data_IF_235979092754
#
_entry.id   IF_235979092754
#
_cell.length_a   1.000
_cell.length_b   1.000
_cell.length_c   1.000
_cell.angle_alpha   90.00
_cell.angle_beta   90.00
_cell.angle_gamma   90.00
#
_symmetry.space_group_name_H-M   'P 1'
#
loop_
_entity.id
_entity.type
_entity.pdbx_description
1 polymer ?
#
# COMPACT_ATOMS: atom_id res chain seq x y z
N UNK A 1 -8.93 11.55 13.21
CA UNK A 1 -8.17 11.83 12.24
C UNK A 1 -8.96 11.43 10.52
N UNK A 2 -7.88 12.98 9.99
CA UNK A 2 -8.64 12.87 8.43
C UNK A 2 -7.37 12.76 7.41
N UNK A 3 -7.56 11.68 6.94
CA UNK A 3 -6.86 11.00 5.62
C UNK A 3 -7.83 11.25 4.49
N UNK A 4 -9.22 11.94 3.91
CA UNK A 4 -9.73 12.21 3.27
C UNK A 4 -8.66 12.94 2.25
N UNK A 5 -8.61 12.26 0.84
CA UNK A 5 -8.17 12.49 -0.60
C UNK A 5 -6.48 12.34 -0.45
N UNK A 6 -5.66 11.68 0.99
CA UNK A 6 -4.90 11.38 0.87
C UNK A 6 -4.45 10.08 -0.38
N UNK A 7 -3.43 10.16 -0.80
CA UNK A 7 -2.51 8.77 -1.60
C UNK A 7 -1.79 7.82 -0.66
N UNK A 8 -1.74 6.73 -0.71
CA UNK A 8 -1.23 5.60 0.12
C UNK A 8 -0.28 5.15 -0.49
N UNK A 9 1.58 5.65 -1.14
CA UNK A 9 2.06 5.44 -2.06
C UNK A 9 3.49 4.51 -0.91
N UNK A 10 3.53 4.60 0.32
CA UNK A 10 4.73 4.24 1.08
C UNK A 10 4.60 4.36 2.48
N UNK A 11 4.76 3.42 3.59
CA UNK A 11 4.76 4.19 4.83
C UNK A 11 5.56 5.03 5.48
N UNK A 12 6.61 5.43 4.65
CA UNK A 12 7.56 6.61 4.70
C UNK A 12 6.52 7.95 5.62
N UNK A 13 5.24 7.90 4.32
CA UNK A 13 4.55 9.61 3.95
C UNK A 13 3.57 9.43 5.41
N UNK A 14 3.69 8.46 5.89
CA UNK A 14 3.01 8.78 7.32
C UNK A 14 3.33 8.43 9.07
N UNK A 15 2.86 9.28 9.57
CA UNK A 15 3.13 9.20 11.15
C UNK A 15 2.44 7.73 11.69
N UNK A 16 3.41 7.41 12.60
CA UNK A 16 3.09 6.18 13.83
C UNK A 16 1.47 6.16 13.64
N UNK A 17 0.57 7.46 14.14
CA UNK A 17 -0.59 7.78 14.70
C UNK A 17 -1.69 7.10 13.45
N UNK A 18 -0.75 7.80 12.48
CA UNK A 18 -1.90 7.43 11.18
C UNK A 18 -1.89 5.71 10.76
N UNK A 19 -0.65 5.76 10.96
CA UNK A 19 -0.55 4.21 10.53
C UNK A 19 -1.70 3.05 11.24
N UNK A 20 -1.55 3.36 12.65
CA UNK A 20 -2.28 2.91 14.12
C UNK A 20 -3.41 2.95 13.77
N UNK A 21 -4.02 4.45 13.43
CA UNK A 21 -5.65 4.31 12.75
C UNK A 21 -5.76 3.66 11.36
N UNK A 22 -5.23 3.46 10.89
CA UNK A 22 -5.58 2.98 9.45
C UNK A 22 -5.54 0.84 10.09
N UNK A 23 -4.55 0.66 11.34
CA UNK A 23 -5.04 -0.97 11.52
C UNK A 23 -6.15 -0.92 12.17
N UNK A 24 -6.62 0.09 13.26
CA UNK A 24 -7.48 0.29 13.65
C UNK A 24 -8.80 -0.05 12.86
N UNK A 25 -8.45 0.75 11.75
CA UNK A 25 -9.85 1.31 10.77
C UNK A 25 -10.09 -0.33 10.20
N UNK A 26 -8.95 -0.97 9.68
CA UNK A 26 -8.85 -2.54 8.98
C UNK A 26 -9.52 -3.24 9.72
N UNK A 27 -9.02 -3.66 11.57
CA UNK A 27 -9.70 -4.23 11.76
C UNK A 27 -11.06 -4.17 12.53
N UNK A 28 -11.62 -2.92 12.05
CA UNK A 28 -13.33 -2.74 12.49
C UNK A 28 -13.85 -3.73 11.30
N UNK A 29 -13.62 -2.59 10.01
CA UNK A 29 -14.13 -3.25 8.71
C UNK A 29 -13.98 -4.83 8.60
N UNK A 30 -12.71 -5.34 8.94
CA UNK A 30 -12.55 -7.14 8.89
C UNK A 30 -13.96 -7.68 9.99
N UNK A 31 -14.10 -7.23 11.30
CA UNK A 31 -14.85 -7.49 11.84
C UNK A 31 -16.22 -7.45 11.51
N UNK A 32 -16.76 -6.07 10.66
CA UNK A 32 -18.14 -6.34 10.24
C UNK A 32 -18.21 -6.96 8.92
N UNK A 33 -16.92 -7.54 8.37
CA UNK A 33 -17.39 -8.50 7.27
C UNK A 33 -17.63 -9.64 7.40
N UNK A 34 -16.25 -10.08 8.96
CA UNK A 34 -17.01 -11.59 9.13
C UNK A 34 -18.63 -11.46 9.54
N UNK A 35 -19.10 -10.82 10.74
CA UNK A 35 -19.82 -10.72 11.16
C UNK A 35 -21.36 -9.95 10.34
N UNK A 36 -21.11 -10.48 8.66
CA UNK A 36 -21.87 -10.07 8.23
C UNK A 36 -22.68 -8.81 7.59
N UNK A 37 -22.21 -7.46 8.54
CA UNK A 37 -22.64 -6.37 8.58
C UNK A 37 -22.44 -5.47 7.32
N UNK A 38 -23.21 -5.38 6.38
CA UNK A 38 -22.81 -4.18 5.41
C UNK A 38 -22.64 -3.17 5.85
N UNK A 39 -21.41 -2.35 5.07
CA UNK A 39 -20.50 -1.19 5.37
C UNK A 39 -20.03 -0.69 4.06
N UNK A 40 -21.75 -0.48 3.23
CA UNK A 40 -21.47 0.32 1.83
C UNK A 40 -21.12 1.76 1.75
N UNK A 41 -20.33 1.84 2.55
CA UNK A 41 -19.95 3.50 2.97
C UNK A 41 -19.38 4.82 1.73
N UNK A 42 -18.94 4.08 0.54
CA UNK A 42 -18.67 4.40 -0.77
C UNK A 42 -19.41 4.10 -2.32
N UNK A 43 -20.94 4.39 -1.52
CA UNK A 43 -21.74 3.63 -2.69
C UNK A 43 -22.02 4.81 -3.22
N UNK A 44 -21.98 4.69 -4.91
CA UNK A 44 -21.69 4.94 -6.03
C UNK A 44 -20.51 5.74 -6.34
N UNK A 45 -19.34 5.08 -5.88
CA UNK A 45 -18.13 5.63 -6.49
C UNK A 45 -17.38 4.43 -6.76
N UNK A 46 -16.19 4.79 -7.69
CA UNK A 46 -15.85 4.16 -8.81
C UNK A 46 -14.33 4.22 -8.34
N UNK A 47 -13.72 2.94 -8.72
CA UNK A 47 -12.35 2.90 -8.81
C UNK A 47 -11.71 1.80 -9.88
N UNK A 48 -10.30 2.27 -10.49
CA UNK A 48 -9.52 2.11 -11.02
C UNK A 48 -8.82 1.14 -10.69
N UNK A 49 -8.20 0.12 -11.09
CA UNK A 49 -7.00 -1.25 -10.27
C UNK A 49 -6.37 -0.66 -11.87
N UNK A 50 -4.74 -0.12 -11.62
CA UNK A 50 -3.90 -0.01 -13.16
C UNK A 50 -3.18 -1.11 -12.50
N UNK A 51 -2.70 -2.65 -13.72
CA UNK A 51 -1.73 -3.21 -13.35
C UNK A 51 -0.81 -3.81 -14.21
N UNK A 52 0.15 -3.55 -13.89
CA UNK A 52 1.42 -3.27 -15.09
C UNK A 52 2.18 -4.79 -14.85
N UNK A 53 1.82 -5.14 -13.38
CA UNK A 53 2.58 -6.77 -13.02
C UNK A 53 0.81 -7.31 -12.63
N UNK A 54 0.55 -8.67 -13.00
CA UNK A 54 -0.26 -9.69 -13.02
C UNK A 54 -0.01 -9.72 -11.38
N UNK A 55 -1.48 -10.43 -10.24
CA UNK A 55 -1.41 -10.39 -9.23
C UNK A 55 -3.12 -10.89 -8.71
N UNK A 56 -2.79 -12.20 -8.70
CA UNK A 56 -4.54 -12.63 -8.37
C UNK A 56 -4.59 -12.13 -7.32
N UNK A 57 -4.03 -11.97 -5.81
CA UNK A 57 -4.04 -11.82 -4.49
C UNK A 57 -4.86 -10.43 -4.49
N UNK A 58 -3.96 -9.81 -4.90
CA UNK A 58 -4.10 -8.12 -4.97
C UNK A 58 -5.08 -7.42 -5.73
N UNK A 59 -5.30 -7.79 -6.83
CA UNK A 59 -6.90 -7.76 -7.76
C UNK A 59 -8.15 -8.10 -7.26
N UNK A 60 -7.97 -9.52 -6.01
CA UNK A 60 -9.26 -10.04 -5.39
C UNK A 60 -9.56 -9.63 -4.29
N UNK A 61 -8.19 -8.65 -3.62
CA UNK A 61 -8.46 -8.14 -2.77
C UNK A 61 -9.17 -6.52 -3.02
N UNK A 62 -8.36 -5.77 -3.94
CA UNK A 62 -9.20 -4.90 -3.82
C UNK A 62 -10.27 -4.73 -4.64
N UNK A 63 -10.90 -5.76 -6.18
CA UNK A 63 -11.80 -5.66 -5.88
C UNK A 63 -13.18 -6.26 -4.71
N UNK A 64 -12.85 -7.30 -4.36
CA UNK A 64 -13.65 -7.78 -3.28
C UNK A 64 -14.15 -6.42 -2.33
N UNK A 65 -13.21 -5.52 -1.72
CA UNK A 65 -12.93 -4.52 -0.48
C UNK A 65 -13.86 -3.00 -1.55
N UNK A 66 -13.66 -2.64 -2.89
CA UNK A 66 -14.43 -2.12 -3.21
C UNK A 66 -16.03 -2.57 -3.02
N UNK A 67 -16.05 -3.57 -3.56
CA UNK A 67 -17.79 -4.27 -3.32
C UNK A 67 -18.55 -3.89 -2.41
N UNK A 68 -17.78 -4.29 -1.19
CA UNK A 68 -17.79 -4.42 -0.19
C UNK A 68 -18.60 -3.18 0.92
N UNK A 69 -17.62 -1.92 0.14
CA UNK A 69 -17.56 -0.52 -0.07
C UNK A 69 -18.66 0.14 -0.69
N UNK A 70 -19.49 -0.67 -1.16
CA UNK A 70 -20.51 -0.31 -2.59
C UNK A 70 -19.43 0.62 -3.65
N UNK A 71 -18.46 0.11 -3.79
CA UNK A 71 -17.62 1.15 -5.41
C UNK A 71 -18.15 -0.15 -6.31
N UNK A 72 -18.29 1.00 -7.74
CA UNK A 72 -17.88 0.01 -9.12
C UNK A 72 -16.47 -0.07 -8.87
N UNK A 73 -15.60 -1.33 -9.46
CA UNK A 73 -14.38 -1.70 -9.82
C UNK A 73 -13.99 -2.06 -11.22
N UNK A 74 -13.35 -1.02 -11.57
CA UNK A 74 -12.62 -1.71 -13.36
C UNK A 74 -11.12 -1.89 -13.26
N UNK A 75 -10.87 -3.01 -13.10
CA UNK A 75 -9.67 -3.76 -13.56
C UNK A 75 -9.10 -3.43 -15.23
N UNK A 76 -7.76 -2.72 -15.49
CA UNK A 76 -6.97 -2.57 -16.25
C UNK A 76 -5.66 -3.26 -16.29
N UNK A 77 -5.45 -4.37 -16.92
CA UNK A 77 -4.21 -5.22 -16.38
C UNK A 77 -3.38 -4.89 -17.45
N UNK A 78 -1.70 -5.48 -17.50
CA UNK A 78 -0.78 -5.29 -18.39
C UNK A 78 -1.34 -5.36 -19.95
N UNK A 79 -2.50 -5.63 -20.94
CA UNK A 79 -3.29 -5.54 -22.10
C UNK A 79 -3.95 -5.02 -22.49
N UNK A 80 -4.80 -4.34 -21.04
CA UNK A 80 -6.23 -3.71 -21.38
C UNK A 80 -5.30 -2.19 -21.20
N UNK A 81 -4.23 -1.61 -21.10
CA UNK A 81 -3.88 -0.29 -20.82
C UNK A 81 -2.94 0.59 -22.31
N UNK A 82 -3.05 2.01 -22.07
CA UNK A 82 -1.97 2.59 -23.32
C UNK A 82 -0.79 2.92 -22.96
N UNK A 83 -1.17 2.98 -21.33
CA UNK A 83 0.00 3.65 -20.61
C UNK A 83 1.67 3.20 -20.58
N UNK A 84 2.62 4.51 -20.41
CA UNK A 84 3.44 3.69 -20.89
C UNK A 84 4.16 3.33 -22.52
N UNK A 85 3.09 2.99 -22.64
CA UNK A 85 3.03 2.91 -24.27
C UNK A 85 2.91 4.27 -25.43
N UNK A 86 1.78 4.31 -25.89
CA UNK A 86 1.38 5.13 -26.61
C UNK A 86 0.85 6.60 -25.56
N UNK A 87 0.22 6.74 -24.58
CA UNK A 87 -0.01 7.71 -23.68
C UNK A 87 1.25 7.66 -22.82
N UNK A 88 1.73 9.04 -22.47
CA UNK A 88 2.15 9.55 -21.08
C UNK A 88 1.51 8.89 -19.58
N UNK A 89 2.04 8.74 -18.66
CA UNK A 89 1.49 8.63 -17.14
C UNK A 89 0.62 9.58 -17.00
N UNK A 90 1.39 10.41 -17.03
CA UNK A 90 0.60 12.00 -16.26
C UNK A 90 -0.74 12.54 -17.11
N UNK A 91 -0.71 12.04 -18.91
CA UNK A 91 -1.98 11.40 -19.63
C UNK A 91 -2.97 10.52 -19.05
N UNK A 92 -2.31 9.16 -19.22
CA UNK A 92 -3.23 8.75 -18.06
C UNK A 92 -4.03 8.61 -17.03
N UNK A 93 -3.12 9.21 -16.20
CA UNK A 93 -3.42 9.49 -15.12
C UNK A 93 -4.74 10.78 -14.72
N UNK A 94 -4.45 12.13 -15.63
CA UNK A 94 -5.47 13.06 -15.78
C UNK A 94 -6.42 12.86 -16.01
N UNK A 95 -6.60 11.46 -17.13
CA UNK A 95 -7.91 11.23 -17.94
C UNK A 95 -8.36 9.83 -16.85
N UNK A 96 -7.76 9.03 -16.21
CA UNK A 96 -8.64 8.36 -14.99
C UNK A 96 -8.83 9.43 -13.90
N UNK A 97 -8.46 10.30 -13.23
CA UNK A 97 -8.83 10.82 -12.81
C UNK A 97 -10.48 11.98 -12.83
N UNK A 98 -10.35 11.76 -14.11
CA UNK A 98 -11.86 12.50 -14.30
C UNK A 98 -13.07 11.51 -14.29
N UNK A 99 -12.15 10.04 -14.39
CA UNK A 99 -13.24 9.13 -14.67
C UNK A 99 -13.31 8.06 -12.86
N UNK A 100 -12.23 8.18 -12.37
CA UNK A 100 -12.60 7.81 -11.28
C UNK A 100 -12.56 8.19 -9.99
N UNK A 101 -12.72 7.79 -8.90
CA UNK A 101 -12.84 8.81 -7.33
C UNK A 101 -11.52 7.82 -6.51
N UNK A 102 -10.56 7.06 -7.16
CA UNK A 102 -9.47 6.50 -6.72
C UNK A 102 -8.89 5.35 -7.58
N UNK A 103 -7.76 5.42 -7.36
CA UNK A 103 -6.80 4.49 -8.66
C UNK A 103 -5.76 3.53 -7.58
N UNK A 104 -5.97 2.37 -7.95
CA UNK A 104 -4.62 1.47 -7.14
C UNK A 104 -3.97 1.50 -8.25
N UNK A 105 -2.69 0.94 -8.01
CA UNK A 105 -1.34 0.42 -8.88
C UNK A 105 -0.66 -0.29 -8.65
N UNK A 106 -0.28 -1.23 -9.34
CA UNK A 106 0.44 -2.38 -9.09
C UNK A 106 1.34 -2.44 -10.44
N UNK A 107 2.79 -2.10 -10.19
CA UNK A 107 3.71 -2.02 -11.32
C UNK A 107 5.10 -2.42 -11.04
N UNK A 108 5.95 -1.61 -11.49
CA UNK A 108 7.08 -1.50 -11.29
C UNK A 108 8.09 -0.42 -10.52
N UNK A 109 8.62 0.79 -11.21
CA UNK A 109 9.04 2.02 -10.49
C UNK A 109 8.33 2.82 -9.26
N UNK A 110 8.09 3.06 -8.48
CA UNK A 110 8.25 4.09 -7.08
C UNK A 110 7.63 5.56 -8.24
N UNK A 111 8.17 5.88 -9.16
CA UNK A 111 8.51 6.52 -9.58
C UNK A 111 6.98 7.55 -10.31
N UNK A 112 6.42 6.20 -10.77
CA UNK A 112 5.22 5.98 -11.81
C UNK A 112 3.87 5.85 -11.19
N UNK A 113 3.76 5.32 -9.58
CA UNK A 113 2.76 5.72 -8.76
C UNK A 113 2.77 6.90 -8.47
N UNK A 114 3.77 7.69 -7.93
CA UNK A 114 3.96 9.29 -7.76
C UNK A 114 3.16 10.22 -8.73
N UNK A 115 3.76 9.65 -9.75
CA UNK A 115 3.07 10.35 -11.17
C UNK A 115 1.65 10.51 -11.37
N UNK A 116 1.03 9.03 -10.77
CA UNK A 116 -0.09 8.48 -10.89
C UNK A 116 -1.45 9.84 -9.93
N UNK A 117 -0.33 9.97 -8.59
CA UNK A 117 -0.46 10.55 -7.58
C UNK A 117 -0.87 11.98 -7.79
N UNK A 118 0.45 12.23 -8.68
CA UNK A 118 0.58 13.52 -8.67
C UNK A 118 -0.25 14.44 -9.54
N UNK A 119 -0.93 13.36 -10.51
CA UNK A 119 -1.67 14.37 -12.11
C UNK A 119 -2.92 13.68 -12.02
N UNK A 120 -3.07 12.93 -11.14
CA UNK A 120 -4.50 12.18 -11.41
C UNK A 120 -5.56 13.48 -11.04
N UNK A 121 -5.25 13.85 -9.60
CA UNK A 121 -6.06 14.51 -8.52
C UNK A 121 -7.10 13.79 -7.50
N UNK A 122 -7.14 12.89 -7.41
CA UNK A 122 -8.12 11.30 -6.79
C UNK A 122 -6.50 10.76 -6.02
N UNK A 123 -7.80 10.70 -4.82
CA UNK A 123 -6.45 9.33 -4.01
C UNK A 123 -5.54 8.18 -4.91
N UNK A 124 -4.76 8.02 -4.48
CA UNK A 124 -3.65 6.88 -5.35
C UNK A 124 -2.98 5.37 -4.27
N UNK A 125 -3.32 4.68 -4.29
CA UNK A 125 -3.19 3.48 -3.74
C UNK A 125 -1.99 2.65 -4.17
N UNK A 126 -0.73 2.33 -3.42
CA UNK A 126 0.48 1.10 -3.88
C UNK A 126 -0.16 0.17 -4.08
N UNK A 127 -0.70 -0.85 -4.68
CA UNK A 127 -0.80 -2.39 -4.77
C UNK A 127 0.54 -3.00 -4.84
N UNK A 128 1.46 -2.10 -5.37
CA UNK A 128 2.98 -2.64 -5.28
C UNK A 128 3.74 -1.82 -6.59
N UNK A 129 5.14 -1.87 -5.76
CA UNK A 129 5.85 -1.02 -6.58
C UNK A 129 7.32 -2.37 -6.54
N UNK A 130 8.55 -1.86 -7.35
CA UNK A 130 10.04 -2.43 -6.65
C UNK A 130 9.84 -2.20 -5.59
N UNK A 131 9.83 -0.76 -5.26
CA UNK A 131 10.47 -0.36 -4.01
C UNK A 131 9.63 -0.63 -3.01
N UNK A 132 8.37 -0.15 -3.12
CA UNK A 132 7.40 -0.24 -1.53
C UNK A 132 5.98 -1.18 -2.00
N UNK A 133 5.52 -1.71 -0.74
CA UNK A 133 4.43 -2.54 -0.89
C UNK A 133 4.02 -2.09 0.42
N UNK A 134 3.05 -1.13 0.67
CA UNK A 134 2.67 -0.54 1.64
C UNK A 134 1.20 -1.37 2.76
N UNK A 135 0.29 -1.86 1.14
CA UNK A 135 -1.23 -2.17 1.60
C UNK A 135 -0.51 -3.70 2.13
N UNK A 136 0.61 -4.66 1.89
CA UNK A 136 1.01 -5.56 2.74
C UNK A 136 1.39 -5.41 4.10
N UNK A 137 2.39 -4.65 4.20
CA UNK A 137 2.94 -4.09 5.66
C UNK A 137 1.03 -3.86 6.47
N UNK A 138 0.42 -3.15 6.31
CA UNK A 138 -0.85 -3.01 7.04
C UNK A 138 -1.17 -4.32 7.25
N UNK A 139 -2.02 -5.41 6.65
CA UNK A 139 -1.81 -6.68 6.40
C UNK A 139 -1.06 -7.64 7.29
N UNK A 140 0.41 -7.70 7.46
CA UNK A 140 1.32 -8.59 8.09
C UNK A 140 1.23 -7.70 9.31
N UNK A 141 0.99 -6.05 9.61
CA UNK A 141 0.95 -5.71 11.26
C UNK A 141 -0.37 -5.76 11.76
N UNK A 142 -1.53 -5.75 10.90
CA UNK A 142 -2.71 -6.78 11.47
C UNK A 142 -2.40 -7.79 12.09
N UNK A 143 -2.18 -8.80 11.23
CA UNK A 143 -1.50 -10.16 11.58
C UNK A 143 -0.70 -10.33 12.98
N UNK A 144 -0.29 -9.64 13.06
CA UNK A 144 0.89 -9.88 14.06
C UNK A 144 -0.17 -8.97 15.01
N UNK A 145 -0.77 -8.04 15.00
CA UNK A 145 -1.35 -7.60 16.10
C UNK A 145 -2.31 -8.59 16.93
N UNK A 146 -3.31 -9.32 16.20
CA UNK A 146 -3.97 -10.30 16.21
C UNK A 146 -3.54 -11.71 16.89
N UNK A 147 -1.92 -11.46 16.60
CA UNK A 147 -1.73 -13.14 17.32
C UNK A 147 -0.84 -12.84 18.70
N UNK A 148 -0.32 -11.55 18.68
CA UNK A 148 0.81 -11.37 20.00
C UNK A 148 0.20 -9.92 20.47
N UNK A 149 -0.57 -9.33 20.11
CA UNK A 149 -1.57 -8.24 21.25
C UNK A 149 -0.62 -7.21 20.98
N UNK A 150 -0.19 -6.84 19.68
CA UNK A 150 0.40 -5.77 19.60
C UNK A 150 1.72 -5.23 18.85
N UNK A 151 2.28 -4.69 18.45
CA UNK A 151 3.41 -4.36 17.54
C UNK A 151 4.64 -3.80 18.28
N UNK A 152 4.81 -3.06 19.00
CA UNK A 152 6.05 -2.28 20.25
C UNK A 152 6.95 -3.40 20.37
N UNK A 153 8.11 -3.21 20.39
CA UNK A 153 8.88 -3.95 20.65
C UNK A 153 8.88 -5.50 20.59
N UNK A 154 8.11 -5.96 19.24
CA UNK A 154 8.83 -7.37 18.58
C UNK A 154 9.71 -6.81 17.61
N UNK A 155 9.92 -8.51 17.49
CA UNK A 155 11.40 -8.87 16.60
C UNK A 155 10.90 -9.25 15.23
N UNK A 156 10.80 -8.87 14.20
CA UNK A 156 10.34 -9.01 13.18
C UNK A 156 11.78 -9.51 12.10
N UNK A 157 12.16 -11.12 11.60
CA UNK A 157 13.38 -11.27 10.88
C UNK A 157 12.83 -11.31 9.73
N UNK A 158 12.84 -10.57 8.54
CA UNK A 158 12.83 -11.15 7.21
C UNK A 158 14.22 -11.87 6.52
N UNK A 159 13.90 -12.75 6.22
CA UNK A 159 15.01 -13.93 5.67
C UNK A 159 14.66 -13.69 4.03
N UNK A 160 15.70 -13.59 3.39
CA UNK A 160 15.93 -13.21 1.88
C UNK A 160 16.55 -11.89 1.31
N UNK A 161 15.99 -11.86 0.08
CA UNK A 161 16.72 -10.38 -0.80
C UNK A 161 15.58 -9.34 -0.05
N UNK A 162 16.34 -8.78 0.64
CA UNK A 162 15.98 -7.54 1.51
C UNK A 162 15.93 -6.29 0.32
N UNK A 163 16.58 -5.96 -0.35
CA UNK A 163 16.77 -4.95 -1.53
C UNK A 163 15.76 -4.32 -2.32
N UNK A 164 14.41 -5.26 -2.06
CA UNK A 164 13.26 -5.02 -2.47
C UNK A 164 12.34 -4.42 -2.01
N UNK A 165 10.76 -4.22 -2.16
CA UNK A 165 9.77 -3.86 -1.89
C UNK A 165 8.91 -4.54 -0.79
N UNK A 166 9.57 -5.64 -0.14
CA UNK A 166 9.26 -6.06 1.16
C UNK A 166 10.18 -5.85 1.95
N UNK A 167 11.57 -5.98 2.33
CA UNK A 167 12.36 -5.78 2.71
C UNK A 167 12.67 -4.45 2.93
N UNK A 168 12.04 -3.33 2.16
CA UNK A 168 12.29 -2.13 2.55
C UNK A 168 11.04 -1.30 3.18
N UNK A 169 9.89 -2.18 2.84
CA UNK A 169 8.62 -1.31 3.66
C UNK A 169 8.04 -2.18 5.13
N UNK A 170 8.75 -3.74 4.86
CA UNK A 170 8.65 -4.36 6.49
C UNK A 170 9.80 -3.42 7.18
N UNK A 171 10.95 -3.11 6.63
CA UNK A 171 12.25 -1.91 7.68
C UNK A 171 10.98 -0.56 8.05
N UNK A 172 10.61 0.12 6.87
CA UNK A 172 10.49 1.07 7.30
C UNK A 172 8.63 1.27 8.24
N UNK A 173 8.20 0.29 8.01
CA UNK A 173 6.55 -0.09 8.99
C UNK A 173 7.77 -0.48 10.29
N UNK A 174 8.55 -1.57 10.22
CA UNK A 174 9.28 -1.47 12.05
C UNK A 174 10.06 -0.06 12.49
N UNK A 175 10.40 0.44 12.07
CA UNK A 175 10.86 1.59 12.33
C UNK A 175 9.48 2.72 13.01
N UNK A 176 9.03 2.73 11.95
CA UNK A 176 7.75 3.87 12.41
C UNK A 176 6.88 3.30 13.71
N UNK A 177 6.83 1.78 13.77
CA UNK A 177 5.86 1.24 14.54
C UNK A 177 6.41 0.74 16.09
N UNK A 178 7.72 0.81 16.06
CA UNK A 178 8.86 0.58 17.40
C UNK A 178 8.80 -1.21 17.80
N UNK A 179 8.76 -1.70 16.30
CA UNK A 179 9.29 -3.04 16.02
C UNK A 179 11.19 -2.93 15.60
N UNK A 180 11.69 -4.33 16.04
CA UNK A 180 12.82 -4.21 15.48
C UNK A 180 13.14 -5.01 14.14
N UNK A 181 13.42 -4.30 13.15
CA UNK A 181 13.84 -5.53 11.94
C UNK A 181 14.88 -5.91 11.61
N UNK A 182 15.14 -7.33 11.63
CA UNK A 182 16.32 -7.99 11.35
C UNK A 182 16.16 -8.45 9.68
N UNK A 183 17.16 -8.06 8.78
CA UNK A 183 17.49 -8.21 7.61
C UNK A 183 18.33 -10.07 7.47
N UNK A 184 18.00 -10.73 7.43
CA UNK A 184 18.75 -12.11 7.82
C UNK A 184 18.81 -12.77 6.06
N UNK A 185 20.30 -12.41 6.07
CA UNK A 185 20.63 -12.74 4.58
C UNK A 185 21.85 -12.38 4.40
N UNK A 186 23.01 -12.66 3.49
CA UNK A 186 24.06 -11.88 3.04
C UNK A 186 24.08 -10.91 2.68
N UNK A 187 25.50 -9.92 2.98
CA UNK A 187 25.27 -8.40 2.68
C UNK A 187 24.99 -7.98 1.58
N UNK A 188 25.23 -8.73 0.27
CA UNK A 188 24.89 -8.14 -0.97
C UNK A 188 23.42 -7.82 -1.01
N UNK A 189 22.65 -8.65 -0.14
CA UNK A 189 21.32 -8.56 -0.17
C UNK A 189 20.87 -7.73 0.75
N UNK A 190 21.37 -6.90 1.71
CA UNK A 190 20.79 -5.72 2.69
C UNK A 190 19.96 -4.67 1.87
N UNK A 191 19.06 -3.96 2.31
CA UNK A 191 18.70 -3.46 2.16
C UNK A 191 19.70 -1.73 1.77
N UNK A 192 18.94 -0.83 0.42
CA UNK A 192 20.04 0.46 0.46
C UNK A 192 20.20 1.19 1.99
N UNK A 193 21.32 1.18 1.77
CA UNK A 193 22.03 2.14 3.11
C UNK A 193 21.39 3.54 3.13
N UNK A 194 20.95 4.44 1.90
CA UNK A 194 20.36 5.81 2.78
C UNK A 194 18.80 5.28 2.93
N UNK A 195 18.05 4.12 2.63
CA UNK A 195 17.32 3.77 3.18
C UNK A 195 17.25 3.27 5.23
N UNK A 196 18.38 2.53 5.09
CA UNK A 196 18.42 2.17 6.63
C UNK A 196 18.90 3.25 7.30
N UNK A 197 19.70 4.34 6.82
CA UNK A 197 19.94 5.67 7.62
C UNK A 197 18.44 6.47 8.07
N UNK A 198 17.73 6.52 6.82
CA UNK A 198 16.95 7.16 6.93
C UNK A 198 15.39 6.55 7.99
N UNK A 199 15.63 5.01 8.15
CA UNK A 199 14.42 3.98 9.07
C UNK A 199 15.07 4.35 10.24
N UNK A 200 16.59 4.62 10.50
CA UNK A 200 17.59 4.78 11.68
C UNK A 200 16.84 5.82 12.41
N UNK A 201 16.68 7.41 11.50
CA UNK A 201 16.19 8.79 12.02
C UNK A 201 14.85 8.41 12.78
N UNK A 202 14.06 8.04 11.59
CA UNK A 202 12.09 7.39 12.11
C UNK A 202 12.53 6.71 13.53
N UNK A 203 12.86 6.01 13.75
CA UNK A 203 12.77 4.99 14.73
C UNK A 203 13.73 5.97 16.13
N UNK A 204 14.47 6.63 15.89
CA UNK A 204 14.75 8.03 17.25
C UNK A 204 13.92 8.53 17.73
N UNK A 205 12.45 9.16 16.66
CA UNK A 205 11.78 10.17 17.13
C UNK A 205 10.53 9.22 18.14
#
# INVERSE_FOLDING_TARGET
MNLKGRSFLKLLDFTPAEITYLLGLAAELKAKKKAGIPHRIHEGKNIALLFEKDSTRTRCAFEVAGHDLGMGVTYLGPTGSQMGKKESIADTARVLGRMYDGIEYRGYAQTIVEQLAKFSGVPVWNGLTNEFHPTQILADFLTIQEHFGGLQGKKLVYMGDARYNMGDSLMVGCAKMGMHFVACAPEKYFPDPALIEQCQAVAAE
#
